data_IF_413471545566
#
_entry.id   IF_413471545566
#
_cell.length_a   1.000
_cell.length_b   1.000
_cell.length_c   1.000
_cell.angle_alpha   90.00
_cell.angle_beta   90.00
_cell.angle_gamma   90.00
#
_symmetry.space_group_name_H-M   'P 1'
#
loop_
_entity.id
_entity.type
_entity.pdbx_description
1 polymer ?
#
# COMPACT_ATOMS: atom_id res chain seq x y z
N UNK A 1 -22.19 -16.28 52.74
CA UNK A 1 -22.16 -16.27 51.11
C UNK A 1 -21.10 -15.96 50.87
N UNK A 2 -20.20 -15.41 51.41
CA UNK A 2 -18.62 -15.06 51.06
C UNK A 2 -17.87 -16.11 50.98
N UNK A 3 -18.06 -17.37 51.50
CA UNK A 3 -17.00 -18.64 51.41
C UNK A 3 -17.62 -19.59 50.97
N UNK A 4 -19.04 -19.24 50.40
CA UNK A 4 -19.32 -19.82 48.81
C UNK A 4 -19.10 -19.40 47.69
N UNK A 5 -19.11 -18.29 47.61
CA UNK A 5 -18.54 -17.50 46.21
C UNK A 5 -16.81 -17.64 46.30
N UNK A 6 -15.90 -17.29 46.87
CA UNK A 6 -14.55 -18.42 46.82
C UNK A 6 -14.48 -19.57 46.44
N UNK A 7 -15.47 -20.96 46.77
CA UNK A 7 -15.13 -22.04 46.13
C UNK A 7 -15.53 -22.36 44.90
N UNK A 8 -16.51 -21.06 44.58
CA UNK A 8 -16.96 -21.58 43.45
C UNK A 8 -15.84 -20.40 42.06
N UNK A 9 -15.50 -19.40 42.63
CA UNK A 9 -14.46 -18.92 42.03
C UNK A 9 -12.99 -19.81 41.58
N UNK A 10 -12.55 -20.64 42.97
CA UNK A 10 -11.80 -21.59 42.56
C UNK A 10 -11.68 -22.99 41.60
N UNK A 11 -12.78 -23.44 41.84
CA UNK A 11 -13.25 -24.39 40.81
C UNK A 11 -13.68 -24.11 39.33
N UNK A 12 -14.02 -22.67 39.21
CA UNK A 12 -13.59 -21.66 37.56
C UNK A 12 -12.64 -21.67 37.13
N UNK A 13 -11.71 -21.60 37.95
CA UNK A 13 -10.18 -21.39 37.58
C UNK A 13 -9.71 -22.00 37.55
N UNK A 14 -9.93 -23.30 38.57
CA UNK A 14 -9.19 -24.67 37.98
C UNK A 14 -9.71 -25.72 36.69
N UNK A 15 -10.94 -24.85 36.15
CA UNK A 15 -10.90 -25.89 34.94
C UNK A 15 -11.07 -24.74 33.91
N UNK A 16 -10.76 -23.52 33.90
CA UNK A 16 -9.99 -22.78 32.87
C UNK A 16 -8.66 -23.39 32.40
N UNK A 17 -7.82 -23.46 33.51
CA UNK A 17 -6.40 -24.07 33.85
C UNK A 17 -6.25 -25.12 33.05
N UNK A 18 -7.63 -26.22 33.10
CA UNK A 18 -7.18 -27.43 32.80
C UNK A 18 -7.45 -27.42 31.07
N UNK A 19 -8.22 -26.69 30.65
CA UNK A 19 -8.59 -26.84 28.87
C UNK A 19 -7.47 -25.65 28.39
N UNK A 20 -6.32 -25.09 29.16
CA UNK A 20 -5.36 -24.14 28.65
C UNK A 20 -4.14 -25.16 28.51
N UNK A 21 -3.03 -25.08 26.76
CA UNK A 21 -2.10 -25.88 26.47
C UNK A 21 -0.81 -24.62 27.59
N UNK A 22 -0.16 -25.90 28.15
CA UNK A 22 1.27 -25.45 29.17
C UNK A 22 1.93 -24.25 28.57
N UNK A 23 2.09 -23.98 27.35
CA UNK A 23 2.77 -22.57 26.49
C UNK A 23 2.22 -21.41 27.20
N UNK A 24 0.59 -21.69 26.86
CA UNK A 24 -0.45 -20.28 27.56
C UNK A 24 -0.39 -19.92 28.85
N UNK A 25 -0.68 -21.21 29.57
CA UNK A 25 -0.50 -21.21 30.91
C UNK A 25 0.34 -20.95 31.40
N UNK A 26 1.81 -20.55 31.26
CA UNK A 26 3.08 -20.27 32.19
C UNK A 26 2.93 -18.45 31.95
N UNK A 27 1.90 -18.18 30.91
CA UNK A 27 2.29 -16.58 30.57
C UNK A 27 0.66 -15.47 31.26
N UNK A 28 0.19 -16.82 32.07
CA UNK A 28 -1.29 -15.62 33.11
C UNK A 28 -1.60 -16.34 33.73
N UNK A 29 -0.23 -17.54 34.71
CA UNK A 29 -0.80 -18.11 35.89
C UNK A 29 -1.14 -17.05 37.00
N UNK A 30 -0.26 -15.94 37.13
CA UNK A 30 -0.20 -15.11 38.18
C UNK A 30 -1.73 -14.37 38.69
N UNK A 31 -2.52 -14.78 37.59
CA UNK A 31 -4.00 -14.30 38.09
C UNK A 31 -4.36 -15.04 39.15
N UNK A 32 -5.26 -13.95 40.24
CA UNK A 32 -6.17 -14.73 41.32
C UNK A 32 -6.95 -15.51 41.55
N UNK A 33 -8.08 -14.49 40.38
CA UNK A 33 -9.11 -14.45 40.03
C UNK A 33 -9.46 -15.50 39.01
N UNK A 34 -10.64 -16.31 39.37
CA UNK A 34 -11.20 -16.87 37.59
C UNK A 34 -11.36 -15.71 36.34
N UNK A 35 -11.93 -14.60 37.01
CA UNK A 35 -12.54 -13.54 36.32
C UNK A 35 -11.09 -13.02 35.45
N UNK A 36 -9.92 -12.42 36.34
CA UNK A 36 -8.56 -12.21 36.14
C UNK A 36 -8.07 -13.00 34.62
N UNK A 37 -7.98 -14.05 35.14
CA UNK A 37 -7.68 -14.88 34.14
C UNK A 37 -8.27 -14.99 32.73
N UNK A 38 -9.42 -15.04 32.65
CA UNK A 38 -10.28 -14.73 31.62
C UNK A 38 -9.91 -13.80 31.34
N UNK A 39 -10.23 -12.58 31.84
CA UNK A 39 -9.58 -11.11 31.14
C UNK A 39 -8.36 -11.76 30.36
N UNK A 40 -7.03 -11.92 31.18
CA UNK A 40 -5.90 -12.12 30.67
C UNK A 40 -5.82 -12.63 29.37
N UNK A 41 -6.77 -13.96 29.46
CA UNK A 41 -6.66 -15.06 28.29
C UNK A 41 -7.23 -14.31 27.54
N UNK A 42 -8.41 -13.45 27.11
CA UNK A 42 -9.01 -12.69 26.27
C UNK A 42 -7.81 -11.75 26.00
N UNK A 43 -7.55 -10.85 26.71
CA UNK A 43 -5.95 -10.16 25.65
C UNK A 43 -5.65 -10.88 25.35
N UNK A 44 -4.73 -11.61 25.09
CA UNK A 44 -3.79 -12.60 24.43
C UNK A 44 -4.49 -13.14 23.87
N UNK A 45 -5.37 -13.85 23.50
CA UNK A 45 -6.33 -14.52 22.17
C UNK A 45 -6.70 -14.06 21.18
N UNK A 46 -7.25 -12.54 22.22
CA UNK A 46 -8.28 -11.79 20.48
C UNK A 46 -7.26 -10.63 19.94
N UNK A 47 -6.05 -10.17 21.25
CA UNK A 47 -5.14 -9.55 20.90
C UNK A 47 -5.92 -7.96 21.79
N UNK A 48 -5.09 -7.15 22.50
CA UNK A 48 -5.71 -6.07 23.21
C UNK A 48 -6.53 -4.86 22.58
N UNK A 49 -7.76 -4.59 22.60
CA UNK A 49 -8.20 -3.29 21.76
C UNK A 49 -7.38 -2.11 21.35
N UNK A 50 -5.58 -1.96 21.84
CA UNK A 50 -4.74 -1.44 21.49
C UNK A 50 -3.72 -2.12 20.24
N UNK A 51 -4.15 -3.89 20.10
CA UNK A 51 -3.39 -4.79 18.97
C UNK A 51 -4.26 -4.01 17.81
N UNK A 52 -6.10 -4.00 18.17
CA UNK A 52 -6.70 -4.11 17.16
C UNK A 52 -6.58 -2.45 16.52
N UNK A 53 -6.49 -1.97 17.28
CA UNK A 53 -6.04 -0.34 16.81
C UNK A 53 -4.43 -0.19 15.77
N UNK A 54 -3.71 -0.68 16.52
CA UNK A 54 -2.33 -0.67 15.84
C UNK A 54 -2.42 -1.44 14.40
N UNK A 55 -3.30 -2.38 14.53
CA UNK A 55 -3.62 -3.04 13.41
C UNK A 55 -4.20 -1.99 12.19
N UNK A 56 -5.57 -1.26 12.66
CA UNK A 56 -6.32 -0.85 12.25
C UNK A 56 -5.07 0.58 11.45
N UNK A 57 -4.75 1.29 12.27
CA UNK A 57 -3.45 2.30 12.26
C UNK A 57 -2.61 1.71 11.25
N UNK A 58 -1.74 0.68 10.80
CA UNK A 58 -1.25 -0.06 9.85
C UNK A 58 -1.71 0.12 8.62
N UNK A 59 -3.18 -0.43 8.39
CA UNK A 59 -4.20 -0.14 7.06
C UNK A 59 -3.81 0.96 6.59
N UNK A 60 -4.27 1.72 7.36
CA UNK A 60 -4.64 3.13 6.94
C UNK A 60 -3.34 3.68 6.55
N UNK A 61 -2.16 3.56 6.96
CA UNK A 61 -0.96 3.84 6.63
C UNK A 61 -0.65 3.40 5.37
N UNK A 62 -0.66 2.23 5.25
CA UNK A 62 -0.43 1.45 4.02
C UNK A 62 -1.65 2.23 2.59
N UNK A 63 -2.93 2.68 3.12
CA UNK A 63 -3.50 3.04 1.98
C UNK A 63 -3.32 4.43 1.58
N UNK A 64 -2.43 5.51 2.79
CA UNK A 64 -2.30 6.73 2.28
C UNK A 64 -0.70 6.86 2.01
N UNK A 65 -0.04 5.99 2.11
CA UNK A 65 1.34 5.52 1.07
C UNK A 65 1.07 4.67 -0.07
N UNK A 66 -0.11 4.23 -0.22
CA UNK A 66 0.25 3.73 -1.10
C UNK A 66 0.67 4.11 -2.52
N UNK A 67 1.26 3.50 -3.54
CA UNK A 67 1.84 4.28 -4.77
C UNK A 67 1.79 2.87 -5.64
N UNK A 68 1.68 3.25 -6.99
CA UNK A 68 2.37 1.93 -7.86
C UNK A 68 3.63 2.35 -8.18
N UNK A 69 4.33 0.73 -8.04
CA UNK A 69 5.85 0.46 -7.78
C UNK A 69 6.14 0.62 -9.52
N UNK A 70 7.75 1.15 -9.54
CA UNK A 70 8.11 1.11 -10.64
C UNK A 70 7.95 -0.18 -11.77
N UNK A 71 7.88 -0.33 -12.35
CA UNK A 71 7.88 -1.02 -13.62
C UNK A 71 6.52 -2.08 -13.32
N UNK A 72 5.64 -1.69 -12.37
CA UNK A 72 4.31 -2.70 -11.94
C UNK A 72 3.63 -2.27 -12.97
N UNK A 73 2.70 -3.89 -13.73
CA UNK A 73 1.85 -3.50 -14.24
C UNK A 73 0.60 -2.51 -13.76
N UNK A 74 -0.57 -2.60 -14.72
CA UNK A 74 -1.48 -1.69 -14.02
C UNK A 74 -2.36 -2.86 -13.48
N UNK A 75 -2.51 -3.88 -14.11
CA UNK A 75 -3.50 -5.36 -13.41
C UNK A 75 -2.99 -5.39 -11.72
N UNK A 76 -1.73 -5.67 -11.38
CA UNK A 76 -0.96 -5.75 -10.16
C UNK A 76 -1.08 -4.68 -9.67
N UNK A 77 -1.14 -3.50 -9.61
CA UNK A 77 -1.30 -2.58 -9.06
C UNK A 77 -2.89 -2.32 -8.27
N UNK A 78 -3.31 -2.10 -9.56
CA UNK A 78 -4.99 -2.47 -9.50
C UNK A 78 -4.80 -3.56 -8.36
N UNK A 79 -5.46 -4.94 -8.42
CA UNK A 79 -4.72 -5.82 -7.34
C UNK A 79 -4.84 -5.51 -5.79
N UNK A 80 -3.48 -4.74 -5.68
CA UNK A 80 -2.95 -4.57 -4.59
C UNK A 80 -4.21 -3.35 -3.80
N UNK A 81 -4.56 -2.48 -5.00
CA UNK A 81 -5.04 -1.50 -4.35
C UNK A 81 -6.71 -1.89 -4.09
N UNK A 82 -6.95 -2.94 -4.71
CA UNK A 82 -8.30 -3.64 -4.22
C UNK A 82 -8.17 -4.23 -2.38
N UNK A 83 -7.19 -5.10 -2.76
CA UNK A 83 -6.63 -5.60 -1.30
C UNK A 83 -6.32 -4.37 -0.25
N UNK A 84 -5.70 -3.31 -0.30
CA UNK A 84 -5.88 -2.35 0.83
C UNK A 84 -7.30 -1.56 0.93
N UNK A 85 -8.61 -1.24 -0.16
CA UNK A 85 -9.37 -0.78 0.18
C UNK A 85 -10.18 -1.87 0.86
N UNK A 86 -10.39 -3.03 0.89
CA UNK A 86 -11.36 -4.52 1.24
C UNK A 86 -10.62 -3.99 2.85
N UNK A 87 -9.14 -3.78 2.97
CA UNK A 87 -9.13 -4.34 4.60
C UNK A 87 -9.28 -3.22 5.02
N UNK A 88 -9.00 -2.04 4.63
CA UNK A 88 -9.97 -0.50 5.08
C UNK A 88 -11.30 -1.00 5.13
N UNK A 89 -11.88 -1.12 4.48
CA UNK A 89 -13.62 -1.67 4.78
C UNK A 89 -13.75 -2.33 5.75
N UNK A 90 -13.11 -3.66 5.77
CA UNK A 90 -13.07 -4.47 7.33
C UNK A 90 -12.61 -3.55 8.38
N UNK A 91 -11.86 -2.75 8.39
CA UNK A 91 -11.64 -2.20 9.45
C UNK A 91 -12.66 -0.71 10.18
N UNK A 92 -13.73 -0.77 9.27
CA UNK A 92 -14.59 0.47 9.64
C UNK A 92 -14.89 2.01 8.45
N UNK A 93 -13.75 1.55 7.76
CA UNK A 93 -13.82 2.83 7.20
C UNK A 93 -14.32 2.73 5.73
N UNK A 94 -14.99 3.66 5.52
CA UNK A 94 -16.33 4.46 4.07
C UNK A 94 -15.63 5.45 3.53
N UNK A 95 -15.26 4.65 2.37
CA UNK A 95 -14.63 5.51 1.52
C UNK A 95 -15.94 6.15 0.15
N UNK A 96 -15.76 7.11 -0.55
CA UNK A 96 -16.92 7.25 -1.31
C UNK A 96 -16.33 6.66 -2.90
N UNK A 97 -16.74 6.04 -4.14
CA UNK A 97 -16.42 6.35 -5.59
C UNK A 97 -15.22 7.19 -5.61
N UNK A 98 -15.46 8.48 -5.27
CA UNK A 98 -14.67 9.98 -5.59
C UNK A 98 -13.06 9.54 -4.91
N UNK A 99 -13.30 9.75 -3.64
CA UNK A 99 -12.15 9.42 -3.14
C UNK A 99 -11.56 8.30 -3.25
N UNK A 100 -11.55 6.95 -3.72
CA UNK A 100 -10.95 5.55 -3.75
C UNK A 100 -10.54 6.06 -5.66
N UNK A 101 -11.48 6.47 -6.13
CA UNK A 101 -10.91 6.67 -7.83
C UNK A 101 -9.42 7.79 -8.00
N UNK A 102 -9.63 8.95 -7.31
CA UNK A 102 -8.51 10.44 -7.39
C UNK A 102 -7.65 9.75 -6.78
N UNK A 103 -7.88 8.99 -5.62
CA UNK A 103 -6.37 8.10 -4.56
C UNK A 103 -6.00 7.39 -5.94
N UNK A 104 -6.71 6.38 -6.42
CA UNK A 104 -6.13 4.85 -7.50
C UNK A 104 -5.09 6.16 -8.40
N UNK A 105 -5.73 7.20 -9.49
CA UNK A 105 -4.91 7.96 -10.21
C UNK A 105 -4.21 8.81 -9.43
N UNK A 106 -3.80 8.95 -8.94
CA UNK A 106 -2.91 10.20 -8.36
C UNK A 106 -1.68 9.49 -8.00
N UNK A 107 -1.80 7.94 -7.70
CA UNK A 107 -1.10 7.32 -7.09
C UNK A 107 -0.37 5.67 -8.29
N UNK A 108 -0.83 5.94 -9.71
CA UNK A 108 -0.57 5.46 -11.18
C UNK A 108 0.52 6.02 -11.27
N UNK A 109 1.71 4.91 -11.62
CA UNK A 109 3.15 5.47 -12.21
C UNK A 109 2.47 6.53 -13.46
N UNK A 110 3.46 7.30 -13.34
CA UNK A 110 3.61 8.75 -14.59
C UNK A 110 3.52 8.79 -15.91
N UNK A 111 3.28 7.30 -16.50
CA UNK A 111 3.29 7.40 -17.67
C UNK A 111 1.34 7.23 -17.71
N UNK A 112 0.91 7.43 -16.92
CA UNK A 112 -0.91 7.22 -16.36
C UNK A 112 -1.34 8.89 -16.37
N UNK A 113 -0.67 9.89 -15.74
CA UNK A 113 -0.69 11.10 -15.88
C UNK A 113 -1.56 11.65 -16.71
N UNK A 114 -1.56 11.63 -17.81
CA UNK A 114 -2.12 12.29 -18.87
C UNK A 114 -3.77 11.78 -19.45
N UNK A 115 -3.54 10.23 -18.82
CA UNK A 115 -4.91 9.62 -19.51
C UNK A 115 -5.30 9.90 -18.07
N UNK A 116 -5.18 10.23 -16.59
CA UNK A 116 -5.76 10.19 -15.44
C UNK A 116 -6.19 11.79 -15.52
N UNK A 117 -5.40 12.60 -16.27
CA UNK A 117 -6.42 14.00 -16.13
C UNK A 117 -7.33 14.39 -16.91
N UNK A 118 -7.30 13.20 -17.92
CA UNK A 118 -8.22 13.30 -19.09
C UNK A 118 -9.73 12.65 -18.45
N UNK A 119 -9.75 11.86 -18.05
CA UNK A 119 -10.75 10.89 -16.64
C UNK A 119 -11.10 11.77 -16.22
N UNK A 120 -10.62 12.48 -15.54
CA UNK A 120 -10.98 13.87 -14.07
C UNK A 120 -12.05 14.84 -15.23
N UNK A 121 -11.56 15.13 -16.31
CA UNK A 121 -12.18 15.97 -16.75
C UNK A 121 -13.81 15.10 -17.66
N UNK A 122 -13.55 14.11 -17.95
CA UNK A 122 -14.26 13.82 -18.73
C UNK A 122 -15.16 12.65 -18.33
N UNK A 123 -15.54 12.49 -17.19
CA UNK A 123 -16.02 11.12 -16.28
C UNK A 123 -16.55 11.80 -15.14
N UNK A 124 -17.39 11.41 -14.30
CA UNK A 124 -17.87 11.67 -13.13
C UNK A 124 -17.35 10.49 -12.02
N UNK A 125 -15.96 10.54 -11.20
CA UNK A 125 -15.39 10.05 -10.57
C UNK A 125 -16.64 9.54 -9.67
N UNK A 126 -17.67 10.09 -8.96
CA UNK A 126 -18.50 9.89 -8.03
C UNK A 126 -19.56 8.28 -8.53
N UNK A 127 -19.92 8.50 -9.89
CA UNK A 127 -20.58 7.59 -10.46
C UNK A 127 -19.96 6.41 -10.76
N UNK A 128 -18.94 5.96 -10.94
CA UNK A 128 -18.11 4.92 -11.69
C UNK A 128 -17.42 3.95 -10.22
N UNK A 129 -17.77 3.11 -9.97
CA UNK A 129 -16.39 2.25 -9.22
C UNK A 129 -15.32 1.88 -9.56
N UNK A 130 -14.39 1.61 -8.46
CA UNK A 130 -12.91 1.34 -9.24
C UNK A 130 -13.23 0.22 -10.51
N UNK A 131 -13.71 -1.10 -10.48
CA UNK A 131 -13.64 -1.82 -11.66
C UNK A 131 -13.84 -0.94 -12.79
N UNK A 132 -14.78 -0.36 -12.95
CA UNK A 132 -15.36 0.08 -14.36
C UNK A 132 -14.05 1.30 -14.32
N UNK A 133 -13.59 2.44 -13.37
CA UNK A 133 -12.36 2.65 -13.92
C UNK A 133 -10.71 2.10 -14.46
N UNK A 134 -11.23 0.81 -13.72
CA UNK A 134 -9.69 0.07 -14.35
C UNK A 134 -10.32 -0.06 -15.66
N UNK A 135 -11.13 -0.92 -15.95
CA UNK A 135 -11.30 -1.83 -17.12
C UNK A 135 -11.48 0.13 -18.00
N UNK A 136 -11.84 1.15 -18.01
CA UNK A 136 -11.70 2.31 -18.49
C UNK A 136 -10.14 2.66 -19.10
N UNK A 137 -9.19 2.37 -17.98
CA UNK A 137 -7.15 2.59 -17.51
C UNK A 137 -7.04 1.25 -18.97
N UNK A 138 -7.74 0.04 -18.38
CA UNK A 138 -6.86 -1.22 -19.20
C UNK A 138 -7.45 -1.13 -21.08
N UNK A 139 -8.39 -0.64 -21.45
CA UNK A 139 -8.63 -0.11 -22.83
C UNK A 139 -8.37 0.52 -23.33
N UNK A 140 -7.55 1.74 -22.57
CA UNK A 140 -6.17 2.79 -23.65
C UNK A 140 -4.91 2.17 -22.69
N UNK A 141 -4.50 1.28 -22.38
CA UNK A 141 -3.12 0.48 -22.20
C UNK A 141 -2.23 0.85 -23.23
N UNK A 142 -3.03 0.57 -24.97
CA UNK A 142 -1.90 0.57 -25.94
C UNK A 142 -1.92 1.66 -26.16
N UNK A 143 -2.69 2.91 -26.33
CA UNK A 143 -2.17 4.14 -26.48
C UNK A 143 -1.06 4.64 -25.79
N UNK A 144 -0.86 3.93 -24.34
CA UNK A 144 -0.30 4.87 -23.42
C UNK A 144 1.12 3.71 -23.08
N UNK A 145 1.28 2.79 -24.16
CA UNK A 145 2.54 2.19 -24.20
C UNK A 145 3.04 2.90 -25.74
N UNK A 146 2.14 3.26 -26.72
CA UNK A 146 2.37 4.13 -28.08
C UNK A 146 2.76 5.34 -27.56
N UNK A 147 2.39 6.18 -27.11
CA UNK A 147 3.32 7.62 -26.16
C UNK A 147 4.28 7.42 -25.55
N UNK A 148 4.86 6.23 -24.66
CA UNK A 148 5.75 5.83 -23.96
C UNK A 148 7.05 5.01 -25.27
N UNK A 149 6.26 4.86 -25.76
CA UNK A 149 7.15 4.13 -27.06
C UNK A 149 7.64 5.51 -27.53
N UNK A 150 7.05 6.35 -28.12
CA UNK A 150 7.56 7.94 -28.59
C UNK A 150 8.68 8.82 -27.81
N UNK A 151 7.78 8.26 -26.51
CA UNK A 151 8.94 9.48 -25.38
C UNK A 151 10.52 8.88 -25.32
N UNK A 152 10.51 7.41 -25.10
CA UNK A 152 11.63 6.71 -25.12
C UNK A 152 12.55 6.60 -26.65
N UNK A 153 12.19 6.68 -27.16
CA UNK A 153 13.04 6.95 -28.26
C UNK A 153 13.65 8.34 -28.81
N UNK A 154 12.78 9.71 -28.56
CA UNK A 154 12.76 10.72 -28.34
C UNK A 154 14.31 10.99 -27.10
N UNK A 155 14.06 10.38 -26.24
CA UNK A 155 15.07 10.60 -24.78
C UNK A 155 16.65 9.73 -25.74
N UNK A 156 16.19 8.76 -26.09
CA UNK A 156 17.30 8.19 -26.48
C UNK A 156 18.56 8.64 -27.54
N UNK A 157 17.34 9.47 -28.64
CA UNK A 157 17.81 10.29 -29.88
C UNK A 157 18.32 11.68 -29.08
N UNK A 158 17.96 12.32 -27.97
CA UNK A 158 18.41 13.62 -27.39
C UNK A 158 19.92 12.96 -26.62
N UNK A 159 20.01 12.26 -25.74
CA UNK A 159 21.61 11.96 -25.18
C UNK A 159 22.51 10.90 -26.50
N UNK A 160 21.89 10.35 -27.80
CA UNK A 160 22.74 10.28 -28.83
C UNK A 160 23.42 11.67 -29.23
N UNK A 161 22.63 13.03 -29.64
CA UNK A 161 22.96 14.00 -30.20
C UNK A 161 24.15 14.61 -29.24
N UNK A 162 23.74 14.35 -27.81
CA UNK A 162 24.23 15.46 -26.66
C UNK A 162 25.58 14.77 -26.92
N UNK A 163 25.89 13.48 -26.94
CA UNK A 163 27.06 12.73 -27.06
C UNK A 163 27.96 12.96 -27.71
N UNK A 164 27.24 12.99 -29.20
CA UNK A 164 28.14 13.66 -30.29
C UNK A 164 28.48 15.30 -30.13
N UNK A 165 27.72 16.02 -29.58
CA UNK A 165 27.90 17.13 -29.33
C UNK A 165 29.43 17.60 -28.97
N UNK A 166 29.44 16.53 -27.44
CA UNK A 166 30.55 16.40 -26.86
C UNK A 166 31.70 16.05 -26.85
N UNK A 167 31.78 15.03 -27.93
CA UNK A 167 32.69 14.39 -28.56
C UNK A 167 33.46 15.47 -30.04
N UNK A 168 32.70 16.35 -30.54
CA UNK A 168 32.91 17.35 -31.32
C UNK A 168 33.96 18.52 -30.80
N UNK A 169 32.90 18.91 -29.54
CA UNK A 169 34.00 19.95 -28.97
C UNK A 169 35.21 19.55 -28.12
N UNK A 170 35.33 18.29 -27.83
CA UNK A 170 36.49 17.58 -27.55
C UNK A 170 37.69 17.44 -28.87
N UNK A 171 37.70 17.12 -29.61
CA UNK A 171 37.98 16.71 -30.87
C UNK A 171 38.34 18.70 -31.70
N UNK A 172 37.29 19.68 -31.40
CA UNK A 172 38.01 20.75 -31.69
C UNK A 172 39.13 21.78 -30.62
N UNK A 173 39.14 21.00 -29.49
CA UNK A 173 39.70 21.61 -28.14
C UNK A 173 41.63 21.11 -28.83
N UNK A 174 41.74 19.88 -29.05
CA UNK A 174 42.72 19.41 -29.33
C UNK A 174 43.06 20.06 -30.81
N UNK A 175 42.76 20.03 -31.66
CA UNK A 175 42.78 20.57 -33.16
C UNK A 175 43.47 22.03 -32.62
N UNK A 176 43.00 23.07 -31.68
CA UNK A 176 43.17 24.27 -31.49
C UNK A 176 44.75 24.02 -30.86
N UNK A 177 45.26 22.80 -30.35
CA UNK A 177 46.26 22.96 -29.80
C UNK A 177 47.91 23.11 -30.60
N UNK A 178 47.46 22.46 -31.96
CA UNK A 178 48.50 22.33 -32.85
C UNK A 178 49.03 23.46 -33.43
N UNK A 179 48.53 24.90 -33.18
CA UNK A 179 48.97 25.81 -33.97
C UNK A 179 49.86 27.18 -33.51
N UNK A 180 50.68 26.54 -32.31
CA UNK A 180 51.44 27.99 -32.22
C UNK A 180 53.20 27.98 -32.09
N UNK A 181 53.53 28.09 -33.09
CA UNK A 181 55.30 27.70 -32.77
C UNK A 181 55.83 27.80 -34.13
N UNK A 182 55.87 28.94 -34.53
CA UNK A 182 57.01 29.64 -35.21
C UNK A 182 57.82 30.97 -34.94
#
# INVERSE_FOLDING_TARGET
>A
KEKKTRKIDHLARSLLIQGLPNDIYSLIDSNETAKDLWDALERQMCGSEYGKQDRKAAILYEYETFKATEGEQLLDTYLRYLQVINDLTKCGYKNDNCELNYKFLNNLQPEWKQYGTLIRQTKNLMDINIDALYNILKQNQGDVNDDLGYKKKADVVTSDLLALVAEKTNVNKQKKKVVVFL
#
